data_IF_513739995531
#
_entry.id   IF_513739995531
#
_cell.length_a   1.000
_cell.length_b   1.000
_cell.length_c   1.000
_cell.angle_alpha   90.00
_cell.angle_beta   90.00
_cell.angle_gamma   90.00
#
_symmetry.space_group_name_H-M   'P 1'
#
loop_
_entity.id
_entity.type
_entity.pdbx_description
1 polymer ?
#
# COMPACT_ATOMS: atom_id res chain seq x y z
N UNK A 1 4.28 43.67 -9.84
CA UNK A 1 4.43 44.69 -9.49
C UNK A 1 5.66 45.71 -9.73
N UNK A 2 5.19 46.79 -10.53
CA UNK A 2 6.41 48.29 -9.94
C UNK A 2 6.20 48.90 -8.70
N UNK A 3 4.51 48.97 -8.09
CA UNK A 3 4.54 49.54 -6.80
C UNK A 3 5.57 48.61 -5.48
N UNK A 4 5.32 47.50 -5.96
CA UNK A 4 5.87 46.43 -5.24
C UNK A 4 7.27 46.58 -5.03
N UNK A 5 8.18 46.86 -5.90
CA UNK A 5 9.39 47.02 -6.84
C UNK A 5 10.03 48.83 -5.58
N UNK A 6 9.16 50.03 -5.95
CA UNK A 6 9.08 51.34 -5.36
C UNK A 6 8.85 51.05 -4.39
N UNK A 7 7.69 50.74 -3.64
CA UNK A 7 7.69 50.43 -1.99
C UNK A 7 9.55 49.59 -1.50
N UNK A 8 9.27 48.60 -1.85
CA UNK A 8 10.65 47.83 -1.66
C UNK A 8 12.16 48.63 -1.16
N UNK A 9 12.67 49.67 -2.45
CA UNK A 9 13.37 50.67 -2.90
C UNK A 9 13.29 51.38 -1.49
N UNK A 10 12.23 51.78 -1.38
CA UNK A 10 12.09 53.06 -0.25
C UNK A 10 11.97 52.77 1.34
N UNK A 11 11.35 51.11 1.37
CA UNK A 11 11.94 50.55 2.68
C UNK A 11 13.01 50.46 3.03
N UNK A 12 13.77 49.68 2.01
CA UNK A 12 15.87 49.19 2.08
C UNK A 12 16.20 50.59 2.52
N UNK A 13 15.75 51.96 1.59
CA UNK A 13 16.07 53.52 2.07
C UNK A 13 16.06 53.16 3.44
N UNK A 14 14.73 52.95 4.07
CA UNK A 14 14.46 53.64 5.81
C UNK A 14 15.17 52.68 6.59
N UNK A 15 15.62 51.35 6.13
CA UNK A 15 15.69 50.24 7.21
C UNK A 15 17.65 49.90 7.03
N UNK A 16 18.48 51.21 6.28
CA UNK A 16 19.38 50.52 5.87
C UNK A 16 19.89 48.88 4.70
N UNK A 17 18.52 48.60 5.26
CA UNK A 17 18.62 46.88 4.59
C UNK A 17 18.59 45.92 5.48
N UNK A 18 18.52 46.05 6.50
CA UNK A 18 19.07 45.32 7.62
C UNK A 18 17.58 44.60 8.06
N UNK A 19 16.17 44.66 8.20
CA UNK A 19 15.01 44.65 7.96
C UNK A 19 14.14 44.11 6.93
N UNK A 20 14.48 42.72 6.77
CA UNK A 20 14.05 41.64 5.86
C UNK A 20 12.27 42.19 5.52
N UNK A 21 11.61 42.30 4.46
CA UNK A 21 10.14 42.54 4.58
C UNK A 21 9.46 41.28 4.50
N UNK A 22 9.09 40.19 5.06
CA UNK A 22 7.94 39.24 4.90
C UNK A 22 6.32 39.80 4.01
N UNK A 23 5.90 38.66 3.28
CA UNK A 23 4.58 38.74 3.55
C UNK A 23 3.60 39.26 4.00
N UNK A 24 3.40 38.85 5.28
CA UNK A 24 2.59 39.58 6.12
C UNK A 24 3.04 41.48 6.22
N UNK A 25 4.17 42.18 5.59
CA UNK A 25 4.83 43.51 5.89
C UNK A 25 3.71 43.99 4.61
N UNK A 26 3.70 43.09 3.69
CA UNK A 26 2.79 43.79 2.58
C UNK A 26 1.41 43.70 2.96
N UNK A 27 0.53 42.39 3.59
CA UNK A 27 -0.90 42.93 3.63
C UNK A 27 -0.89 43.47 5.07
N UNK A 28 0.03 43.47 6.07
CA UNK A 28 -0.05 45.02 7.18
C UNK A 28 0.27 46.85 6.06
N UNK A 29 1.01 46.62 5.22
CA UNK A 29 0.57 48.10 4.71
C UNK A 29 -0.60 47.89 3.90
N UNK A 30 -0.90 46.81 3.40
CA UNK A 30 -2.41 46.95 2.79
C UNK A 30 -3.74 47.26 3.81
N UNK A 31 -3.92 46.81 4.58
CA UNK A 31 -4.40 46.60 5.74
C UNK A 31 -5.01 48.49 6.20
N UNK A 32 -3.51 48.86 6.69
CA UNK A 32 -3.55 49.96 6.93
C UNK A 32 -4.70 51.05 5.69
N UNK A 33 -3.93 50.81 4.96
CA UNK A 33 -4.68 51.13 3.47
C UNK A 33 -6.12 51.26 3.65
N UNK A 34 -6.55 49.95 3.80
CA UNK A 34 -7.96 49.42 3.77
C UNK A 34 -9.05 50.91 4.55
N UNK A 35 -8.05 49.86 5.80
CA UNK A 35 -8.69 51.00 6.90
C UNK A 35 -9.27 52.54 7.01
N UNK A 36 -8.28 53.44 6.21
CA UNK A 36 -8.06 54.79 5.76
C UNK A 36 -8.94 54.64 4.68
N UNK A 37 -9.33 53.86 3.59
CA UNK A 37 -10.07 54.33 2.64
C UNK A 37 -11.86 54.00 2.92
N UNK A 38 -11.84 52.61 3.93
CA UNK A 38 -13.07 52.67 4.68
C UNK A 38 -13.60 54.25 5.50
N UNK A 39 -12.90 54.66 6.32
CA UNK A 39 -12.95 55.27 7.78
C UNK A 39 -13.08 56.95 6.79
N UNK A 40 -12.07 57.59 5.42
CA UNK A 40 -12.78 57.89 4.54
C UNK A 40 -14.25 58.10 4.01
N UNK A 41 -14.49 57.04 3.33
CA UNK A 41 -15.82 57.16 3.48
C UNK A 41 -16.78 56.70 4.50
N UNK A 42 -16.77 56.41 5.50
CA UNK A 42 -17.43 56.29 6.71
C UNK A 42 -17.65 58.16 7.16
N UNK A 43 -16.45 58.84 7.26
CA UNK A 43 -16.58 59.90 7.36
C UNK A 43 -17.81 60.87 6.18
N UNK A 44 -17.22 60.61 5.23
CA UNK A 44 -18.45 61.07 3.99
C UNK A 44 -20.04 60.65 4.08
N UNK A 45 -20.01 59.72 4.71
CA UNK A 45 -21.56 59.17 4.92
C UNK A 45 -21.98 59.69 6.02
N UNK A 46 -21.44 60.55 7.08
CA UNK A 46 -21.89 61.52 7.99
C UNK A 46 -22.02 60.22 9.47
N UNK A 47 -20.88 59.26 9.31
CA UNK A 47 -20.59 58.68 10.32
C UNK A 47 -19.80 59.01 11.72
N UNK A 48 -20.15 59.23 12.87
CA UNK A 48 -20.00 59.78 13.92
C UNK A 48 -18.77 58.48 14.73
N UNK A 49 -18.00 59.14 15.58
CA UNK A 49 -17.14 58.28 16.09
C UNK A 49 -17.36 58.09 17.60
N UNK A 50 -18.57 57.17 18.30
CA UNK A 50 -19.20 57.33 19.40
C UNK A 50 -19.16 55.95 19.61
N UNK A 51 -18.83 55.57 21.30
CA UNK A 51 -18.49 54.54 21.90
C UNK A 51 -19.50 54.28 23.38
N UNK A 52 -20.45 53.09 22.88
CA UNK A 52 -20.94 52.80 24.22
C UNK A 52 -20.39 51.42 25.13
N UNK A 53 -21.29 51.60 26.28
CA UNK A 53 -21.00 50.49 27.05
C UNK A 53 -21.85 49.28 27.13
N UNK A 54 -21.39 48.22 26.76
CA UNK A 54 -22.33 46.73 26.76
C UNK A 54 -22.25 46.24 28.09
N UNK A 55 -24.14 46.49 28.42
CA UNK A 55 -24.52 45.79 29.80
C UNK A 55 -24.24 44.70 29.67
N UNK A 56 -24.10 43.83 28.46
CA UNK A 56 -24.17 42.43 29.03
C UNK A 56 -23.17 41.74 29.71
N UNK A 57 -21.53 42.80 28.90
CA UNK A 57 -20.87 42.55 29.77
C UNK A 57 -20.25 43.05 31.05
N UNK A 58 -20.48 41.53 32.12
CA UNK A 58 -20.38 41.72 33.31
C UNK A 58 -18.92 41.26 33.34
N UNK A 59 -18.66 41.61 34.81
CA UNK A 59 -17.42 41.29 35.36
C UNK A 59 -17.18 40.03 35.95
N UNK A 60 -16.62 38.72 35.27
CA UNK A 60 -17.05 37.61 36.12
C UNK A 60 -15.96 37.25 36.82
N UNK A 61 -16.16 37.59 38.18
CA UNK A 61 -15.05 37.25 39.31
C UNK A 61 -14.05 38.16 39.82
N UNK A 62 -14.21 38.44 40.90
CA UNK A 62 -13.21 39.40 41.66
C UNK A 62 -11.69 38.19 41.79
N UNK A 63 -11.12 38.57 40.55
CA UNK A 63 -10.06 38.61 40.57
C UNK A 63 -9.03 38.08 39.29
N UNK A 64 -9.84 38.19 38.08
CA UNK A 64 -9.55 37.63 36.60
C UNK A 64 -8.71 39.01 36.34
N UNK A 65 -7.58 38.77 35.85
CA UNK A 65 -6.60 40.28 35.33
C UNK A 65 -7.38 40.69 34.13
N UNK A 66 -8.14 40.25 33.66
CA UNK A 66 -9.10 40.75 32.62
C UNK A 66 -10.11 41.70 32.60
N UNK A 67 -9.69 43.15 32.63
CA UNK A 67 -11.06 44.04 32.84
C UNK A 67 -11.89 44.44 31.40
N UNK A 68 -12.47 43.43 31.02
CA UNK A 68 -13.58 43.64 30.32
C UNK A 68 -14.53 44.01 30.28
N UNK A 69 -15.17 44.77 31.64
CA UNK A 69 -15.82 45.95 31.62
C UNK A 69 -15.82 46.50 31.55
N UNK A 70 -14.46 47.42 30.92
CA UNK A 70 -13.84 48.69 30.42
C UNK A 70 -14.14 48.46 29.14
N UNK A 71 -14.66 47.20 28.14
CA UNK A 71 -14.94 47.15 26.55
C UNK A 71 -15.96 48.21 26.47
N UNK A 72 -15.90 49.32 25.21
CA UNK A 72 -16.96 49.78 24.91
C UNK A 72 -17.20 49.33 23.64
N UNK A 73 -18.55 49.25 23.02
CA UNK A 73 -18.88 49.13 22.26
C UNK A 73 -18.88 50.26 20.52
N UNK A 74 -18.22 49.99 19.32
CA UNK A 74 -18.40 51.21 18.71
C UNK A 74 -19.53 51.07 18.05
N UNK A 75 -20.70 52.00 18.71
CA UNK A 75 -21.97 52.46 17.85
C UNK A 75 -22.22 52.28 16.13
N UNK A 76 -21.65 53.24 15.62
CA UNK A 76 -21.45 53.02 14.53
C UNK A 76 -20.67 51.64 13.78
N UNK A 77 -20.31 50.77 14.67
CA UNK A 77 -18.97 49.69 13.86
C UNK A 77 -19.75 49.08 12.95
N UNK A 78 -21.07 48.44 12.71
CA UNK A 78 -21.42 48.04 11.51
C UNK A 78 -21.45 48.73 9.90
N UNK A 79 -21.43 50.01 10.15
CA UNK A 79 -21.30 51.00 9.15
C UNK A 79 -20.40 51.38 8.68
N UNK A 80 -19.07 51.00 9.32
CA UNK A 80 -17.42 50.95 9.47
C UNK A 80 -17.48 49.29 8.74
N UNK A 81 -17.57 48.93 8.96
CA UNK A 81 -17.80 47.57 8.59
C UNK A 81 -18.02 47.23 7.34
N UNK A 82 -19.30 47.62 6.91
CA UNK A 82 -19.79 47.55 5.65
C UNK A 82 -18.79 48.55 4.57
N UNK A 83 -17.93 49.88 5.37
CA UNK A 83 -17.14 50.28 4.30
C UNK A 83 -15.48 49.88 4.13
N UNK A 84 -15.51 48.91 5.36
CA UNK A 84 -14.41 48.18 4.84
C UNK A 84 -14.65 46.79 3.77
N UNK A 85 -15.65 46.19 3.96
CA UNK A 85 -16.12 45.20 3.17
C UNK A 85 -16.30 45.94 1.67
N UNK A 86 -16.64 47.06 1.19
CA UNK A 86 -17.38 47.57 0.11
C UNK A 86 -15.76 48.50 -0.32
N UNK A 87 -14.75 48.51 0.18
CA UNK A 87 -13.44 49.08 0.27
C UNK A 87 -13.13 48.41 -1.53
N UNK A 88 -12.79 49.30 -2.62
CA UNK A 88 -11.85 48.46 -3.26
C UNK A 88 -11.05 49.55 -3.77
N UNK A 89 -9.73 49.06 -3.89
CA UNK A 89 -8.76 49.57 -4.32
C UNK A 89 -7.20 48.70 -4.61
N UNK A 90 -6.25 49.42 -5.47
CA UNK A 90 -5.38 48.61 -5.71
C UNK A 90 -4.31 48.69 -4.77
N UNK A 91 -4.00 47.66 -4.02
CA UNK A 91 -2.58 47.70 -3.03
C UNK A 91 -1.30 46.99 -3.44
N UNK A 92 -0.05 46.54 -2.85
CA UNK A 92 0.69 46.49 -2.77
C UNK A 92 0.69 44.42 -3.22
N UNK A 93 -0.30 43.74 -2.59
CA UNK A 93 -0.12 42.88 -3.16
C UNK A 93 -1.30 42.41 -3.89
N UNK A 94 -1.87 43.44 -4.93
CA UNK A 94 -2.62 43.07 -5.85
C UNK A 94 -4.53 44.06 -5.38
N UNK A 95 -5.34 43.47 -6.20
CA UNK A 95 -6.13 44.32 -6.14
C UNK A 95 -7.46 43.80 -4.92
N UNK A 96 -7.94 44.40 -4.00
CA UNK A 96 -8.18 44.29 -2.81
C UNK A 96 -9.67 44.65 -2.98
N UNK A 97 -10.66 43.74 -2.75
CA UNK A 97 -12.37 43.71 -2.78
C UNK A 97 -12.65 42.16 -2.28
N UNK A 98 -13.51 42.46 -1.25
CA UNK A 98 -14.40 41.29 -0.26
C UNK A 98 -15.41 40.69 -1.20
N UNK A 99 -16.04 39.21 -0.86
CA UNK A 99 -16.81 39.05 -1.51
C UNK A 99 -18.04 38.32 -0.48
N UNK A 100 -18.88 38.28 -0.24
CA UNK A 100 -20.09 37.98 0.89
C UNK A 100 -19.58 36.90 1.40
N UNK A 101 -18.33 36.65 1.77
CA UNK A 101 -18.16 35.17 2.86
C UNK A 101 -16.71 36.59 3.27
N UNK A 102 -16.68 37.68 2.93
CA UNK A 102 -15.71 38.61 3.83
C UNK A 102 -13.97 38.01 3.42
N UNK A 103 -14.71 36.83 1.85
CA UNK A 103 -13.04 36.58 1.54
C UNK A 103 -12.59 37.62 0.43
N UNK A 104 -11.02 37.82 0.28
CA UNK A 104 -10.87 38.60 -1.29
C UNK A 104 -11.12 37.37 -2.35
N UNK A 105 -11.52 37.89 -3.19
CA UNK A 105 -12.38 37.76 -4.44
C UNK A 105 -11.42 37.06 -5.57
N UNK A 106 -10.32 37.24 -5.18
CA UNK A 106 -8.88 37.02 -6.72
C UNK A 106 -7.84 36.71 -5.86
N UNK A 107 -7.95 35.57 -4.96
CA UNK A 107 -6.29 35.23 -4.01
C UNK A 107 -5.59 35.10 -5.37
N UNK A 108 -4.36 35.22 -5.33
CA UNK A 108 -2.89 34.81 -6.39
C UNK A 108 -2.21 34.50 -5.47
N UNK A 109 -1.51 33.35 -5.72
CA UNK A 109 -0.31 33.30 -5.19
C UNK A 109 1.27 32.57 -6.43
N UNK A 110 2.27 32.93 -5.86
CA UNK A 110 3.60 33.05 -6.00
C UNK A 110 4.22 31.23 -5.84
N UNK A 111 4.68 30.82 -6.85
CA UNK A 111 4.82 29.57 -6.30
C UNK A 111 6.18 28.83 -6.77
N UNK A 112 6.88 29.38 -5.69
CA UNK A 112 8.13 28.87 -5.51
C UNK A 112 8.82 27.46 -5.66
N UNK A 113 9.79 27.69 -6.02
CA UNK A 113 11.02 26.28 -5.84
C UNK A 113 12.06 27.31 -5.21
N UNK A 114 12.23 26.03 -3.60
CA UNK A 114 13.32 26.70 -2.70
C UNK A 114 14.63 25.50 -3.16
N UNK A 115 15.70 25.98 -3.59
CA UNK A 115 16.98 25.42 -4.02
C UNK A 115 18.04 26.08 -2.96
N UNK A 116 18.32 24.98 -2.17
CA UNK A 116 19.63 25.36 -1.62
C UNK A 116 19.32 26.39 0.00
N UNK A 117 20.15 27.61 -0.32
CA UNK A 117 19.97 29.18 0.38
C UNK A 117 19.07 29.72 -0.52
N UNK A 118 18.53 29.38 -1.59
CA UNK A 118 17.83 30.53 -2.12
C UNK A 118 16.21 29.95 -2.80
N UNK A 119 15.49 30.52 -3.29
CA UNK A 119 14.38 29.96 -4.09
C UNK A 119 14.51 30.55 -5.73
N UNK A 120 13.70 30.19 -6.36
CA UNK A 120 13.17 30.52 -7.60
C UNK A 120 11.89 30.51 -7.89
N UNK A 121 11.01 31.48 -8.10
CA UNK A 121 9.36 31.67 -8.64
C UNK A 121 9.76 30.69 -10.00
N UNK A 122 8.60 29.65 -10.10
CA UNK A 122 8.21 29.17 -10.99
C UNK A 122 6.78 29.07 -11.49
N UNK A 123 6.32 30.41 -11.27
CA UNK A 123 5.07 30.33 -11.72
C UNK A 123 3.82 31.06 -10.92
N UNK A 124 3.01 31.08 -11.18
CA UNK A 124 1.59 31.70 -10.53
C UNK A 124 0.45 30.86 -10.42
N UNK A 125 -0.21 30.97 -9.62
CA UNK A 125 -1.56 30.34 -9.24
C UNK A 125 -2.58 31.15 -8.96
N UNK A 126 -3.77 31.45 -9.38
CA UNK A 126 -5.19 31.71 -9.15
C UNK A 126 -6.17 31.23 -9.32
N UNK A 127 -7.45 31.83 -8.40
CA UNK A 127 -8.71 30.73 -9.00
C UNK A 127 -9.48 31.50 -10.09
N UNK A 128 -8.50 32.70 -10.96
CA UNK A 128 -9.24 32.99 -11.84
C UNK A 128 -8.70 32.01 -13.40
N UNK A 129 -7.12 31.98 -13.54
CA UNK A 129 -7.20 30.82 -14.54
C UNK A 129 -6.08 29.38 -14.15
N UNK A 130 -5.84 28.77 -12.91
CA UNK A 130 -5.06 28.01 -12.09
C UNK A 130 -3.71 28.57 -12.52
N UNK A 131 -2.94 27.13 -12.69
CA UNK A 131 -1.36 27.50 -12.71
C UNK A 131 -1.14 28.36 -14.17
N UNK A 132 -0.27 29.14 -13.89
CA UNK A 132 0.01 30.02 -15.28
C UNK A 132 1.48 30.52 -15.11
N UNK A 133 2.35 30.91 -16.12
CA UNK A 133 3.91 31.52 -16.24
C UNK A 133 4.06 33.06 -16.07
N UNK A 134 2.64 33.27 -16.33
CA UNK A 134 2.13 34.72 -16.48
C UNK A 134 1.22 35.72 -15.45
N UNK A 135 1.31 36.50 -14.92
CA UNK A 135 1.29 36.98 -13.98
C UNK A 135 -0.40 37.34 -13.94
N UNK A 136 -1.23 37.03 -12.61
CA UNK A 136 -2.48 37.01 -12.47
C UNK A 136 -3.22 38.36 -12.89
N UNK A 137 -2.18 39.52 -12.83
CA UNK A 137 -3.13 40.97 -13.26
C UNK A 137 -3.26 41.19 -14.84
N UNK A 138 -2.53 40.79 -15.28
CA UNK A 138 -2.86 40.31 -17.04
C UNK A 138 -3.66 39.65 -17.35
N UNK A 139 -4.15 38.75 -16.58
CA UNK A 139 -4.58 37.55 -17.09
C UNK A 139 -6.60 37.67 -16.37
N UNK A 140 -6.86 38.95 -15.13
CA UNK A 140 -7.91 39.23 -15.31
C UNK A 140 -9.06 40.27 -16.27
N UNK A 141 -7.33 40.47 -16.96
CA UNK A 141 -8.24 41.58 -18.64
C UNK A 141 -8.63 40.37 -19.45
N UNK A 142 -8.57 38.83 -19.34
CA UNK A 142 -9.30 37.90 -20.34
C UNK A 142 -9.69 37.62 -19.90
N UNK A 143 -11.08 36.61 -20.52
CA UNK A 143 -11.93 35.70 -20.05
C UNK A 143 -11.42 34.60 -19.23
N UNK A 144 -11.66 33.39 -18.38
CA UNK A 144 -11.14 32.86 -17.46
C UNK A 144 -11.15 31.61 -18.37
N UNK A 145 -10.02 30.79 -18.53
CA UNK A 145 -9.38 29.58 -18.85
C UNK A 145 -8.70 29.24 -18.29
N UNK A 146 -9.11 27.58 -17.76
CA UNK A 146 -8.71 26.86 -16.35
C UNK A 146 -8.84 25.24 -17.42
N UNK A 147 -8.23 25.32 -18.96
CA UNK A 147 -8.05 24.33 -19.74
C UNK A 147 -6.92 23.51 -19.15
N UNK A 148 -6.58 22.17 -18.79
CA UNK A 148 -5.15 21.42 -18.80
C UNK A 148 -4.35 21.77 -19.76
N UNK A 149 -4.38 21.95 -20.92
CA UNK A 149 -3.54 22.56 -21.84
C UNK A 149 -2.91 23.82 -21.37
N UNK A 150 -3.36 24.84 -20.77
CA UNK A 150 -2.86 26.05 -20.39
C UNK A 150 -2.29 25.92 -19.18
N UNK A 151 -2.37 25.14 -18.03
CA UNK A 151 -1.79 25.07 -16.81
C UNK A 151 -0.38 24.92 -17.00
N UNK A 152 0.36 25.72 -16.60
CA UNK A 152 1.85 25.66 -17.23
C UNK A 152 2.84 26.71 -16.06
N UNK A 153 3.80 26.07 -15.83
CA UNK A 153 4.72 26.26 -14.86
C UNK A 153 6.26 26.21 -15.80
N UNK A 154 6.95 26.99 -14.67
CA UNK A 154 8.50 26.94 -15.34
C UNK A 154 9.07 25.63 -14.93
N UNK A 155 9.85 24.76 -15.33
CA UNK A 155 10.64 23.63 -15.08
C UNK A 155 10.99 23.58 -13.39
N UNK A 156 10.45 22.66 -12.79
CA UNK A 156 11.09 22.67 -11.30
C UNK A 156 12.28 21.17 -11.05
N UNK A 157 13.18 21.60 -10.30
CA UNK A 157 14.52 21.25 -10.10
C UNK A 157 14.28 20.72 -8.60
N UNK A 158 14.40 19.54 -8.98
CA UNK A 158 14.21 18.19 -7.94
C UNK A 158 15.59 18.42 -6.98
N UNK A 159 14.96 17.53 -5.62
CA UNK A 159 16.22 17.12 -5.11
C UNK A 159 16.53 16.29 -5.93
N UNK A 160 18.10 16.13 -5.64
CA UNK A 160 19.26 15.96 -6.88
C UNK A 160 19.62 16.31 -8.18
N UNK A 161 19.16 17.53 -7.99
CA UNK A 161 19.28 18.54 -9.36
C UNK A 161 19.14 17.77 -10.52
N UNK A 162 17.63 17.46 -10.37
CA UNK A 162 17.06 16.70 -11.59
C UNK A 162 15.85 17.31 -12.18
N UNK A 163 16.09 17.75 -13.38
CA UNK A 163 14.49 18.17 -13.86
C UNK A 163 13.49 17.44 -14.03
N UNK A 164 13.70 15.65 -14.33
CA UNK A 164 12.85 14.83 -14.36
C UNK A 164 11.83 14.71 -13.30
N UNK A 165 10.48 15.15 -13.40
CA UNK A 165 9.67 14.51 -11.98
C UNK A 165 9.70 13.27 -11.38
N UNK A 166 10.23 13.63 -9.99
CA UNK A 166 10.59 12.14 -9.51
C UNK A 166 9.29 11.16 -10.10
N UNK A 167 8.98 9.79 -10.26
CA UNK A 167 8.08 9.11 -9.98
C UNK A 167 7.81 8.27 -8.44
N UNK A 168 6.73 7.72 -7.99
CA UNK A 168 6.65 6.75 -6.97
C UNK A 168 7.36 7.53 -5.59
N UNK A 169 7.82 6.75 -4.28
CA UNK A 169 7.57 7.35 -3.11
C UNK A 169 9.13 6.27 -2.94
N UNK A 170 10.16 7.36 -2.42
CA UNK A 170 11.69 6.97 -1.66
C UNK A 170 11.50 6.89 -0.15
N UNK A 171 11.39 5.51 0.44
CA UNK A 171 11.34 5.56 1.62
C UNK A 171 12.90 6.22 2.29
N UNK A 172 12.75 7.32 3.12
CA UNK A 172 13.47 7.44 4.19
C UNK A 172 14.66 6.92 4.29
N UNK A 173 15.99 6.66 3.78
CA UNK A 173 17.09 6.33 4.42
C UNK A 173 17.19 6.13 5.68
N UNK A 174 16.18 6.52 6.77
CA UNK A 174 16.26 6.45 8.20
C UNK A 174 14.95 5.98 8.33
N UNK A 175 14.32 4.69 7.34
CA UNK A 175 12.80 4.15 7.12
C UNK A 175 12.85 3.44 8.41
N UNK A 176 11.56 3.23 8.93
CA UNK A 176 11.25 1.69 9.27
C UNK A 176 11.33 0.61 8.91
N UNK A 177 12.20 -0.12 9.37
CA UNK A 177 12.33 -1.63 8.51
C UNK A 177 10.88 -2.11 8.53
N UNK A 178 10.51 -3.25 7.50
CA UNK A 178 9.50 -3.86 7.43
C UNK A 178 9.25 -5.00 8.32
N UNK A 179 8.79 -5.28 8.79
CA UNK A 179 8.87 -6.20 10.05
C UNK A 179 7.92 -7.62 9.33
N UNK A 180 8.70 -8.62 9.09
CA UNK A 180 8.50 -9.50 8.12
C UNK A 180 8.01 -11.04 8.84
N UNK A 181 7.21 -11.45 9.27
CA UNK A 181 6.94 -12.59 10.04
C UNK A 181 7.36 -14.02 9.11
N UNK A 182 7.56 -14.71 9.35
CA UNK A 182 8.30 -16.19 8.84
C UNK A 182 7.66 -17.27 9.70
N UNK A 183 7.15 -17.94 9.81
CA UNK A 183 6.38 -19.09 9.82
C UNK A 183 8.00 -20.38 10.66
N UNK A 184 7.50 -20.25 11.88
CA UNK A 184 8.51 -21.26 12.49
C UNK A 184 7.91 -22.58 12.61
N UNK A 185 8.13 -23.24 11.72
CA UNK A 185 7.56 -24.86 11.16
C UNK A 185 8.53 -25.71 11.97
N UNK A 186 7.60 -26.91 11.95
CA UNK A 186 8.63 -28.10 12.13
C UNK A 186 8.42 -29.29 10.85
N UNK A 187 7.37 -29.19 10.50
CA UNK A 187 7.26 -29.92 8.93
C UNK A 187 7.75 -28.89 7.80
N UNK A 188 8.02 -29.62 6.74
CA UNK A 188 8.50 -29.27 5.20
C UNK A 188 9.77 -27.91 5.39
N UNK A 189 10.70 -28.14 6.20
CA UNK A 189 11.80 -26.92 6.62
C UNK A 189 12.30 -26.76 5.26
N UNK A 190 12.75 -27.18 3.87
CA UNK A 190 12.35 -27.05 2.59
C UNK A 190 11.85 -25.61 2.49
N UNK A 191 10.72 -25.60 2.24
CA UNK A 191 9.99 -24.35 2.09
C UNK A 191 10.08 -22.94 2.73
N UNK A 192 10.38 -23.36 4.26
CA UNK A 192 10.98 -21.88 5.23
C UNK A 192 11.62 -22.81 6.32
N UNK A 193 12.92 -22.72 6.81
CA UNK A 193 13.32 -22.70 8.01
C UNK A 193 14.22 -21.19 8.73
N UNK A 194 14.53 -21.91 9.80
CA UNK A 194 15.42 -20.61 10.75
C UNK A 194 16.92 -21.34 10.32
N UNK A 195 17.51 -20.16 10.36
CA UNK A 195 19.38 -21.02 10.12
C UNK A 195 19.47 -21.35 11.68
N UNK A 196 19.96 -21.97 11.98
CA UNK A 196 20.63 -22.79 13.04
C UNK A 196 21.86 -21.47 13.95
N UNK A 197 21.66 -20.98 14.95
CA UNK A 197 22.83 -19.76 15.56
C UNK A 197 22.59 -18.55 15.43
N UNK A 198 21.30 -18.11 14.43
CA UNK A 198 21.22 -16.72 14.12
C UNK A 198 19.74 -16.33 14.13
N UNK A 199 18.86 -15.94 15.07
CA UNK A 199 17.54 -15.87 15.25
C UNK A 199 16.96 -15.37 14.28
N UNK A 200 17.77 -14.57 13.45
CA UNK A 200 17.04 -13.57 12.50
C UNK A 200 17.38 -13.57 11.04
N UNK A 201 17.66 -15.03 10.80
CA UNK A 201 18.60 -15.60 9.40
C UNK A 201 17.40 -16.82 9.04
N UNK A 202 16.78 -16.27 7.89
CA UNK A 202 15.62 -17.92 7.16
C UNK A 202 16.60 -18.11 5.91
N UNK A 203 16.22 -19.08 6.08
CA UNK A 203 16.17 -20.00 4.34
C UNK A 203 15.16 -20.81 3.79
N UNK A 204 15.32 -20.81 2.63
CA UNK A 204 14.15 -22.28 1.96
C UNK A 204 14.03 -21.66 0.74
N UNK A 205 12.90 -22.34 0.03
CA UNK A 205 12.11 -21.57 -1.22
C UNK A 205 11.70 -20.26 -1.20
N UNK A 206 10.69 -19.92 -0.16
CA UNK A 206 10.17 -18.84 -0.18
C UNK A 206 10.69 -17.64 -0.07
N UNK A 207 11.70 -17.91 1.35
CA UNK A 207 12.65 -16.30 1.42
C UNK A 207 14.07 -15.92 0.12
N UNK A 208 13.81 -17.07 -0.54
CA UNK A 208 14.76 -17.23 -1.83
C UNK A 208 13.70 -16.51 -3.23
N UNK A 209 12.91 -16.80 -3.34
CA UNK A 209 11.59 -16.03 -3.82
C UNK A 209 11.59 -14.62 -3.17
N UNK A 210 10.93 -14.63 -2.08
CA UNK A 210 11.21 -13.25 -1.93
C UNK A 210 12.02 -12.41 -1.99
N UNK A 211 13.47 -12.41 -1.60
CA UNK A 211 14.46 -11.92 -1.54
C UNK A 211 14.93 -11.29 -3.33
N UNK A 212 14.82 -12.33 -4.02
CA UNK A 212 14.86 -12.24 -5.89
C UNK A 212 13.85 -11.24 -5.92
N UNK A 213 12.31 -11.07 -5.70
CA UNK A 213 11.16 -10.24 -5.66
C UNK A 213 11.78 -8.94 -5.23
N UNK A 214 12.26 -8.55 -3.94
CA UNK A 214 13.04 -7.38 -3.70
C UNK A 214 13.79 -7.06 -4.10
N UNK A 215 14.60 -7.73 -4.72
CA UNK A 215 15.57 -7.56 -5.49
C UNK A 215 15.80 -6.56 -6.83
N UNK A 216 15.16 -7.41 -7.64
CA UNK A 216 14.10 -6.66 -8.60
C UNK A 216 13.31 -4.77 -8.88
N UNK A 217 13.46 -4.71 -6.95
CA UNK A 217 12.38 -3.46 -7.50
C UNK A 217 13.73 -1.96 -7.41
N UNK A 218 13.16 -1.05 -8.02
CA UNK A 218 14.04 -0.22 -8.55
C UNK A 218 14.70 0.99 -7.32
N UNK A 219 14.34 0.46 -5.81
CA UNK A 219 14.59 0.96 -5.07
C UNK A 219 14.70 0.38 -3.39
N UNK A 220 15.48 0.37 -2.63
CA UNK A 220 15.83 -0.45 -1.28
C UNK A 220 14.84 -0.63 -0.73
N UNK A 221 14.49 -1.76 -0.04
CA UNK A 221 13.21 -1.85 0.60
C UNK A 221 14.14 -2.63 1.96
N UNK A 222 14.06 -1.64 3.11
CA UNK A 222 14.80 -2.21 4.29
C UNK A 222 13.59 -3.00 5.11
N UNK A 223 14.36 -4.37 5.33
CA UNK A 223 13.20 -5.16 6.20
C UNK A 223 13.85 -6.10 6.86
N UNK A 224 13.01 -6.90 7.83
CA UNK A 224 13.88 -7.67 8.78
C UNK A 224 12.58 -8.89 9.24
N UNK A 225 13.62 -10.39 8.90
CA UNK A 225 12.68 -11.51 9.23
C UNK A 225 12.12 -11.29 11.20
N UNK A 226 10.78 -11.81 11.53
CA UNK A 226 10.57 -11.83 12.58
C UNK A 226 9.77 -13.15 12.31
N UNK A 227 10.70 -14.42 13.68
CA UNK A 227 10.44 -15.61 13.65
C UNK A 227 8.64 -15.81 14.35
N UNK A 228 7.56 -16.58 13.91
CA UNK A 228 6.43 -16.43 14.46
C UNK A 228 5.97 -18.29 14.58
N UNK A 229 5.81 -18.03 15.73
CA UNK A 229 5.56 -19.38 16.21
C UNK A 229 6.54 -19.60 17.37
N UNK A 230 7.02 -20.90 17.84
CA UNK A 230 7.31 -21.44 19.42
C UNK A 230 8.69 -22.83 18.92
N UNK A 231 8.47 -22.95 17.23
CA UNK A 231 9.18 -23.73 16.48
C UNK A 231 9.45 -24.93 17.08
N UNK A 232 8.75 -25.50 18.07
CA UNK A 232 8.40 -27.21 18.58
C UNK A 232 6.81 -27.58 18.05
N UNK A 233 5.84 -26.84 17.85
CA UNK A 233 4.54 -27.34 16.75
C UNK A 233 4.64 -26.33 15.59
N UNK A 234 3.68 -26.36 14.40
CA UNK A 234 3.46 -25.98 13.60
C UNK A 234 2.59 -24.48 13.81
N UNK A 235 3.58 -23.58 13.64
CA UNK A 235 2.32 -22.02 14.03
C UNK A 235 0.62 -22.00 12.81
N UNK A 236 0.19 -21.03 14.12
CA UNK A 236 -1.24 -20.68 13.47
C UNK A 236 -1.39 -19.95 12.08
N UNK A 237 -1.34 -20.33 10.75
CA UNK A 237 -1.11 -19.24 10.07
C UNK A 237 -2.27 -18.18 9.64
N UNK A 238 -3.29 -18.71 10.83
CA UNK A 238 -4.28 -17.58 11.01
C UNK A 238 -4.04 -16.24 11.92
N UNK A 239 -3.33 -17.16 13.13
CA UNK A 239 -2.76 -15.98 13.86
C UNK A 239 -1.48 -15.20 13.46
N UNK A 240 -0.71 -15.49 12.24
CA UNK A 240 -0.20 -15.08 11.48
C UNK A 240 -0.66 -13.96 10.95
N UNK A 241 -1.53 -14.09 10.52
CA UNK A 241 -2.27 -12.98 9.25
C UNK A 241 -2.68 -11.91 10.38
N UNK A 242 -3.52 -12.52 11.61
CA UNK A 242 -3.87 -11.61 12.61
C UNK A 242 -3.35 -10.63 12.86
N UNK A 243 -2.22 -10.70 12.85
CA UNK A 243 -0.64 -9.91 13.42
C UNK A 243 -0.59 -8.85 12.81
N UNK A 244 -0.98 -9.47 10.95
CA UNK A 244 -0.39 -8.32 10.00
C UNK A 244 -1.63 -7.14 10.15
N UNK A 245 -3.02 -7.68 10.31
CA UNK A 245 -4.04 -7.11 9.90
C UNK A 245 -4.08 -6.11 11.86
N UNK A 246 -3.22 -6.55 12.62
CA UNK A 246 -3.67 -5.95 13.56
C UNK A 246 -2.28 -5.31 13.75
N UNK A 247 -1.18 -5.04 12.66
CA UNK A 247 -0.25 -4.07 12.56
C UNK A 247 1.32 -4.65 13.39
N UNK A 248 0.69 -5.26 13.97
CA UNK A 248 2.37 -6.24 14.50
C UNK A 248 3.36 -6.70 13.85
N UNK A 249 2.81 -7.36 12.57
CA UNK A 249 3.54 -7.25 11.51
C UNK A 249 3.36 -6.23 10.33
N UNK A 250 4.14 -6.30 9.00
CA UNK A 250 3.86 -5.28 8.07
C UNK A 250 3.63 -6.15 6.97
N UNK A 251 4.45 -7.73 6.88
CA UNK A 251 4.13 -8.63 5.51
C UNK A 251 4.47 -9.54 6.59
N UNK A 252 4.32 -11.28 5.58
CA UNK A 252 4.75 -12.52 6.12
C UNK A 252 5.03 -13.33 4.99
N UNK A 253 5.97 -14.10 4.94
CA UNK A 253 6.76 -14.92 3.83
C UNK A 253 6.44 -16.42 4.80
N UNK A 254 5.95 -17.03 3.80
CA UNK A 254 5.96 -18.79 3.69
C UNK A 254 5.28 -19.76 2.96
N UNK A 255 5.15 -20.55 3.12
CA UNK A 255 3.90 -21.32 2.21
C UNK A 255 2.58 -20.93 2.88
N UNK A 256 2.42 -19.81 3.05
CA UNK A 256 0.90 -19.31 3.62
C UNK A 256 -0.01 -19.75 2.08
N UNK A 257 -0.78 -20.79 2.33
CA UNK A 257 -2.22 -21.16 1.52
C UNK A 257 -3.38 -19.85 1.76
N UNK A 258 -3.58 -19.30 0.25
CA UNK A 258 -4.23 -18.37 0.19
C UNK A 258 -5.87 -19.05 -0.37
N UNK A 259 -6.87 -18.76 1.27
CA UNK A 259 -7.85 -18.91 1.76
C UNK A 259 -9.15 -17.76 1.90
N UNK A 260 -10.51 -18.11 1.67
CA UNK A 260 -11.32 -17.12 1.91
C UNK A 260 -11.28 -16.38 2.92
N UNK A 261 -11.38 -16.88 4.29
CA UNK A 261 -10.91 -16.14 5.22
C UNK A 261 -10.21 -15.26 5.50
N UNK A 262 -8.64 -15.70 5.01
CA UNK A 262 -7.50 -14.72 5.17
C UNK A 262 -7.55 -13.54 4.22
N UNK A 263 -8.04 -14.02 2.78
CA UNK A 263 -7.95 -12.85 1.90
C UNK A 263 -9.25 -11.73 2.59
N UNK A 264 -10.76 -11.59 3.23
CA UNK A 264 -11.01 -10.75 3.54
C UNK A 264 -10.40 -9.95 4.69
N UNK A 265 -9.37 -10.36 5.49
CA UNK A 265 -8.69 -9.41 5.98
C UNK A 265 -7.36 -9.03 5.94
N UNK A 266 -6.90 -9.22 4.58
CA UNK A 266 -5.54 -9.17 4.29
C UNK A 266 -4.84 -9.59 3.01
N UNK A 267 -4.36 -8.57 1.97
CA UNK A 267 -4.26 -8.43 0.55
C UNK A 267 -2.93 -9.79 0.58
N UNK A 268 -3.07 -10.81 -0.38
CA UNK A 268 -2.01 -11.34 -0.93
C UNK A 268 -1.52 -11.38 -2.31
N UNK A 269 -0.12 -11.57 -2.33
CA UNK A 269 0.43 -11.21 -3.76
C UNK A 269 -0.27 -12.47 -4.86
N UNK A 270 0.22 -12.69 -5.97
CA UNK A 270 0.03 -13.70 -6.58
C UNK A 270 0.79 -14.81 -6.31
N UNK A 271 -0.38 -15.93 -6.29
CA UNK A 271 0.76 -16.68 -6.42
C UNK A 271 1.67 -17.96 -6.69
N UNK A 272 3.10 -18.01 -6.48
CA UNK A 272 4.02 -18.08 -6.98
C UNK A 272 4.26 -19.62 -7.09
N UNK A 273 3.55 -20.48 -6.44
CA UNK A 273 3.27 -22.03 -6.14
C UNK A 273 1.99 -22.55 -6.33
N UNK A 274 1.76 -23.63 -7.31
CA UNK A 274 0.06 -24.19 -7.56
C UNK A 274 0.50 -25.16 -6.05
N UNK A 275 -0.62 -25.11 -5.14
CA UNK A 275 -1.08 -26.10 -4.11
C UNK A 275 -2.18 -27.69 -4.62
N UNK A 276 -2.27 -28.52 -4.58
CA UNK A 276 -2.86 -29.60 -5.09
C UNK A 276 -3.24 -30.62 -3.90
N UNK A 277 -4.37 -31.07 -4.10
CA UNK A 277 -4.71 -31.97 -3.23
C UNK A 277 -3.82 -33.59 -3.57
N UNK A 278 -3.06 -34.47 -2.98
CA UNK A 278 -3.15 -35.55 -3.56
C UNK A 278 -2.91 -37.07 -2.75
N UNK A 279 -3.69 -37.66 -3.03
CA UNK A 279 -3.31 -38.99 -1.99
C UNK A 279 -2.43 -40.15 -2.22
N UNK A 280 -1.61 -40.07 -1.54
CA UNK A 280 0.15 -40.52 -0.95
C UNK A 280 -1.07 -42.54 -0.49
N UNK A 281 -0.73 -43.49 -1.53
CA UNK A 281 -1.18 -45.02 -0.77
C UNK A 281 0.30 -45.29 -1.27
N UNK A 282 0.47 -46.22 0.25
CA UNK A 282 1.84 -47.44 0.31
C UNK A 282 1.40 -48.17 -0.88
N UNK A 283 2.44 -48.51 -1.94
CA UNK A 283 2.43 -49.15 -3.32
C UNK A 283 3.35 -50.19 -2.53
N UNK A 284 2.58 -51.35 -2.28
CA UNK A 284 3.32 -52.57 -2.35
C UNK A 284 3.74 -53.33 -3.39
N UNK A 285 4.77 -53.72 -4.07
CA UNK A 285 5.58 -54.62 -5.19
C UNK A 285 4.66 -55.87 -5.32
N UNK A 286 3.91 -56.25 -5.99
CA UNK A 286 3.31 -57.33 -5.75
C UNK A 286 4.37 -58.43 -6.24
N UNK A 287 4.66 -59.68 -5.28
CA UNK A 287 6.05 -60.31 -5.64
C UNK A 287 5.57 -61.31 -6.86
N UNK A 288 5.90 -61.27 -8.15
CA UNK A 288 5.61 -62.13 -9.15
C UNK A 288 5.72 -63.81 -8.79
N UNK A 289 5.01 -64.38 -8.44
CA UNK A 289 5.39 -65.81 -7.94
C UNK A 289 4.97 -66.90 -8.76
N UNK A 290 6.44 -67.34 -9.18
CA UNK A 290 6.36 -68.09 -10.39
C UNK A 290 4.91 -69.38 -10.16
N UNK A 291 4.23 -69.44 -9.29
CA UNK A 291 3.05 -70.26 -9.44
C UNK A 291 2.05 -69.75 -9.54
N UNK A 292 1.65 -68.60 -10.19
CA UNK A 292 0.74 -67.34 -10.60
C UNK A 292 -0.18 -68.12 -11.69
N UNK A 293 0.45 -69.06 -12.43
CA UNK A 293 0.15 -70.24 -13.46
C UNK A 293 -1.05 -71.02 -12.57
N UNK A 294 -1.11 -71.27 -11.11
CA UNK A 294 -1.91 -72.16 -10.73
C UNK A 294 -3.33 -71.69 -10.80
N UNK A 295 -3.14 -70.25 -10.05
CA UNK A 295 -4.24 -69.03 -9.75
C UNK A 295 -5.65 -69.49 -10.52
N UNK A 296 -4.98 -69.26 -11.74
CA UNK A 296 -6.97 -69.85 -12.25
C UNK A 296 -7.63 -70.86 -12.11
N UNK A 297 -7.42 -71.85 -11.20
CA UNK A 297 -8.04 -73.08 -11.48
C UNK A 297 -7.83 -72.83 -9.56
N UNK A 298 -9.25 -73.27 -8.68
CA UNK A 298 -9.32 -74.00 -7.41
C UNK A 298 -8.58 -75.24 -7.53
N UNK A 299 -7.91 -75.39 -6.23
CA UNK A 299 -7.78 -76.26 -5.62
C UNK A 299 -8.21 -77.72 -6.02
N UNK A 300 -9.57 -77.75 -5.67
CA UNK A 300 -10.53 -78.43 -5.75
C UNK A 300 -10.50 -79.20 -7.70
N UNK A 301 -10.41 -77.88 -8.63
CA UNK A 301 -10.30 -77.89 -10.06
C UNK A 301 -9.16 -79.03 -10.49
N UNK A 302 -8.21 -78.53 -9.60
CA UNK A 302 -6.75 -79.49 -9.87
C UNK A 302 -7.16 -80.31 -9.75
N UNK A 303 -7.61 -80.87 -8.60
CA UNK A 303 -8.17 -82.14 -7.99
C UNK A 303 -9.32 -82.99 -8.63
N UNK A 304 -10.45 -82.57 -9.34
CA UNK A 304 -11.00 -83.21 -10.46
C UNK A 304 -9.88 -83.66 -11.94
N UNK A 305 -9.44 -82.52 -11.95
CA UNK A 305 -8.88 -82.46 -13.69
C UNK A 305 -8.01 -84.19 -13.40
N UNK A 306 -6.66 -83.84 -12.24
CA UNK A 306 -6.22 -84.84 -12.19
C UNK A 306 -7.13 -86.44 -11.70
N UNK A 307 -7.88 -86.55 -11.50
CA UNK A 307 -9.26 -87.46 -11.17
C UNK A 307 -9.40 -87.86 -12.42
N UNK A 308 -10.12 -87.10 -13.08
CA UNK A 308 -10.10 -87.30 -13.95
C UNK A 308 -9.17 -87.92 -15.17
N UNK A 309 -7.83 -87.65 -15.30
CA UNK A 309 -6.80 -87.85 -15.95
C UNK A 309 -6.60 -89.05 -15.44
N UNK A 310 -6.82 -90.02 -14.32
CA UNK A 310 -6.68 -90.97 -13.78
C UNK A 310 -7.77 -92.31 -14.44
N UNK A 311 -8.85 -92.01 -14.11
CA UNK A 311 -9.90 -91.95 -14.82
C UNK A 311 -9.38 -92.93 -16.54
N UNK A 312 -9.41 -91.91 -17.22
CA UNK A 312 -8.93 -91.89 -18.62
C UNK A 312 -8.08 -93.01 -18.74
N UNK A 313 -6.75 -92.60 -17.79
CA UNK A 313 -5.64 -93.73 -18.08
C UNK A 313 -5.82 -95.01 -17.71
N UNK A 314 -6.76 -94.99 -16.43
CA UNK A 314 -7.38 -96.83 -16.70
C UNK A 314 -8.04 -97.18 -16.95
N UNK A 315 -9.29 -96.19 -18.16
CA UNK A 315 -10.14 -96.68 -19.09
C UNK A 315 -8.98 -97.15 -20.42
N UNK A 316 -8.13 -96.60 -20.51
CA UNK A 316 -7.03 -96.93 -21.96
C UNK A 316 -6.45 -97.99 -21.55
N UNK A 317 -5.45 -98.23 -20.36
CA UNK A 317 -5.53 -99.39 -19.64
C UNK A 317 -6.33 -100.25 -20.00
N UNK A 318 -7.34 -100.78 -19.67
CA UNK A 318 -8.25 -101.44 -19.96
C UNK A 318 -8.52 -101.98 -21.05
N UNK A 319 -8.73 -100.80 -22.23
CA UNK A 319 -8.77 -101.30 -23.26
C UNK A 319 -7.72 -101.58 -24.49
N UNK A 320 -6.14 -100.95 -24.39
CA UNK A 320 -5.31 -101.46 -24.65
C UNK A 320 -4.08 -102.72 -24.24
N UNK A 321 -4.85 -102.87 -23.21
CA UNK A 321 -4.32 -104.15 -22.25
C UNK A 321 -4.06 -105.51 -23.03
N UNK A 322 -5.34 -105.78 -23.73
CA UNK A 322 -5.82 -106.34 -24.49
C UNK A 322 -5.11 -106.91 -25.78
N UNK A 323 -5.33 -105.94 -26.28
CA UNK A 323 -4.57 -105.68 -27.68
C UNK A 323 -2.88 -105.63 -27.87
N UNK A 324 -2.24 -104.96 -27.04
CA UNK A 324 -1.11 -103.95 -27.28
C UNK A 324 0.17 -104.29 -26.11
N UNK A 325 1.02 -104.79 -26.10
CA UNK A 325 2.52 -105.56 -25.50
C UNK A 325 2.59 -105.23 -24.69
N UNK A 326 3.01 -103.26 -24.95
CA UNK A 326 3.58 -102.97 -24.23
C UNK A 326 2.77 -102.63 -22.69
N UNK A 327 1.57 -102.76 -22.41
CA UNK A 327 0.83 -102.37 -21.69
C UNK A 327 0.92 -104.23 -20.82
N UNK A 328 2.08 -104.79 -20.90
CA UNK A 328 1.95 -106.15 -20.16
C UNK A 328 2.59 -106.21 -19.35
N UNK A 329 3.86 -105.11 -19.42
CA UNK A 329 5.42 -105.19 -18.53
C UNK A 329 5.38 -105.70 -17.47
N UNK A 330 6.41 -105.19 -16.39
CA UNK A 330 5.94 -105.13 -15.01
C UNK A 330 5.31 -103.67 -15.03
N UNK A 331 4.98 -104.19 -13.31
CA UNK A 331 3.72 -102.90 -12.85
C UNK A 331 4.23 -101.85 -12.76
N UNK A 332 5.76 -101.48 -12.73
CA UNK A 332 6.70 -100.31 -12.29
C UNK A 332 6.40 -99.00 -13.97
N UNK A 333 6.11 -100.41 -15.50
CA UNK A 333 6.53 -99.88 -16.62
C UNK A 333 4.79 -99.56 -16.46
N UNK A 334 4.20 -100.43 -16.65
CA UNK A 334 2.25 -99.55 -16.98
C UNK A 334 2.10 -98.69 -16.10
N UNK A 335 2.76 -98.34 -15.22
CA UNK A 335 1.85 -97.05 -13.92
C UNK A 335 2.64 -96.00 -14.90
N UNK A 336 3.66 -95.95 -15.35
CA UNK A 336 4.90 -95.22 -16.57
C UNK A 336 3.58 -94.64 -17.95
N UNK A 337 3.28 -95.76 -18.48
CA UNK A 337 2.52 -95.75 -19.60
C UNK A 337 1.12 -94.99 -19.35
N UNK A 338 0.65 -94.89 -17.89
CA UNK A 338 -0.78 -94.67 -17.69
C UNK A 338 -0.99 -93.58 -17.30
N UNK A 339 0.43 -92.86 -16.76
CA UNK A 339 0.86 -91.36 -16.29
C UNK A 339 1.53 -89.99 -17.56
N UNK A 340 1.76 -91.13 -18.29
CA UNK A 340 2.60 -90.38 -19.30
C UNK A 340 1.62 -89.72 -21.08
#
# INVERSE_FOLDING_TARGET
>A
SDRKRTFFSKWNKLTGGSVGLHSYGLYAYDSVWLVAYALDAFFNQGGIISFSNDSRIKSVEKGGSLHLEAMSIFDDGPLLLKNVLQSTFLGLTGPIKFDSERSLVLPAYDIINVLGTGFRRIGYWCNYSGLSTVPPEMLYSKPPNRSSANQQLYSVIWPGETLSKPRGWVFPNNGKQLRIGVPLRVSYREFVSQVRGTDNMFKGFCIDVFTAAVNLLPYAVPYRFIPFGDGQKNPSYNELVYSIATGVLDAAVGDIAIVTNRTKIVDFTQPYAASGLVVVAPFKKLNSSAWAFLRPFTARMWVVTAASFLVIGIVVWILEHRINDEFRGPPKKQLITILW
#
